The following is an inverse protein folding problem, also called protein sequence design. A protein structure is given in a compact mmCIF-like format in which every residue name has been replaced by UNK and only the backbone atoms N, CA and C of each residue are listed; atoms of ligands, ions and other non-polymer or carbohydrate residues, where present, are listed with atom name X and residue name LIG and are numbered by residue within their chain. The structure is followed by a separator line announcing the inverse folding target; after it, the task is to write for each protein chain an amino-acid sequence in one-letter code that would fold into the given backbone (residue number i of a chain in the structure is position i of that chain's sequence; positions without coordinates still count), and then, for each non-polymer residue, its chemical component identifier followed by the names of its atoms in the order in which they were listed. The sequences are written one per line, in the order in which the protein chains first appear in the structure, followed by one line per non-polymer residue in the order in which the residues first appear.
data_IF_282075266423
#
_entry.id   IF_282075266423
#
_cell.length_a   1.000
_cell.length_b   1.000
_cell.length_c   1.000
_cell.angle_alpha   90.00
_cell.angle_beta   90.00
_cell.angle_gamma   90.00
#
_symmetry.space_group_name_H-M   'P 1'
#
loop_
_entity.id
_entity.type
_entity.pdbx_description
1 polymer ?
#
# COMPACT_ATOMS: atom_id res chain seq x y z
N UNK A 1 -9.37 -1.43 -3.79
CA UNK A 1 -10.89 -1.32 -4.00
C UNK A 1 -11.18 -2.04 -5.79
N UNK A 2 -12.03 -2.67 -4.92
CA UNK A 2 -13.22 -3.02 -6.32
C UNK A 2 -13.28 -1.67 -6.96
N UNK A 3 -13.06 -1.91 -8.22
CA UNK A 3 -13.78 -1.24 -9.60
C UNK A 3 -15.38 -1.43 -9.62
N UNK A 4 -16.32 -0.52 -10.10
CA UNK A 4 -17.31 -0.52 -10.45
C UNK A 4 -17.65 -1.63 -11.45
N UNK A 5 -16.79 -1.39 -12.89
CA UNK A 5 -16.67 -2.30 -13.87
C UNK A 5 -16.24 -4.07 -13.03
N UNK A 6 -15.33 -4.29 -11.92
CA UNK A 6 -14.95 -5.14 -11.34
C UNK A 6 -15.92 -6.11 -11.04
N UNK A 7 -16.60 -5.09 -9.67
CA UNK A 7 -18.22 -5.67 -9.74
C UNK A 7 -19.42 -6.44 -10.58
N UNK A 8 -18.93 -6.09 -11.48
CA UNK A 8 -20.03 -6.72 -12.61
C UNK A 8 -19.08 -7.68 -13.43
N UNK A 9 -17.65 -7.90 -13.29
CA UNK A 9 -16.79 -8.94 -13.89
C UNK A 9 -16.65 -8.47 -15.06
N UNK A 10 -16.28 -7.08 -15.34
CA UNK A 10 -15.74 -6.31 -16.70
C UNK A 10 -14.41 -5.88 -16.75
N UNK A 11 -14.34 -5.34 -18.06
CA UNK A 11 -12.87 -4.50 -17.77
C UNK A 11 -13.69 -2.78 -18.22
N UNK A 12 -13.10 -2.05 -17.23
CA UNK A 12 -13.43 -0.15 -17.95
C UNK A 12 -13.53 0.28 -19.24
N UNK A 13 -12.95 -0.50 -20.14
CA UNK A 13 -13.45 -0.47 -21.82
C UNK A 13 -14.70 -1.25 -22.16
N UNK A 14 -15.64 -1.53 -21.17
CA UNK A 14 -16.69 -2.22 -21.60
C UNK A 14 -18.02 -1.41 -22.22
N UNK A 15 -17.95 -1.50 -23.14
CA UNK A 15 -19.43 -1.13 -24.28
C UNK A 15 -21.01 -0.73 -23.09
N UNK A 16 -21.67 -0.15 -23.55
CA UNK A 16 -23.28 -0.09 -22.85
C UNK A 16 -23.37 -2.17 -22.54
N UNK A 17 -23.71 -2.71 -23.96
CA UNK A 17 -23.99 -3.66 -24.13
C UNK A 17 -23.38 -5.20 -23.10
N UNK A 18 -22.49 -4.75 -23.46
CA UNK A 18 -21.66 -5.60 -22.20
C UNK A 18 -21.75 -5.24 -21.06
N UNK A 19 -22.11 -3.61 -20.32
CA UNK A 19 -22.12 -3.43 -19.12
C UNK A 19 -23.41 -3.96 -18.58
N UNK A 20 -25.08 -4.00 -19.65
CA UNK A 20 -26.35 -4.68 -19.41
C UNK A 20 -26.16 -6.25 -19.25
N UNK A 21 -25.04 -6.75 -19.98
CA UNK A 21 -24.64 -8.17 -19.70
C UNK A 21 -24.18 -8.50 -18.56
N UNK A 22 -23.38 -7.95 -18.50
CA UNK A 22 -22.03 -8.32 -17.01
C UNK A 22 -23.65 -8.02 -15.69
N UNK A 23 -24.00 -6.99 -15.34
CA UNK A 23 -25.35 -6.66 -14.90
C UNK A 23 -26.54 -7.93 -14.92
N UNK A 24 -26.73 -8.74 -15.71
CA UNK A 24 -27.67 -9.70 -15.33
C UNK A 24 -26.74 -11.01 -15.03
N UNK A 25 -25.17 -10.87 -15.95
CA UNK A 25 -24.74 -12.38 -14.49
C UNK A 25 -24.78 -12.26 -13.58
N UNK A 26 -24.25 -10.76 -13.10
CA UNK A 26 -24.02 -10.56 -11.86
C UNK A 26 -24.96 -10.96 -10.58
N UNK A 27 -25.66 -10.10 -11.37
CA UNK A 27 -27.46 -9.98 -10.43
C UNK A 27 -27.84 -11.75 -10.43
N UNK A 28 -27.79 -12.74 -11.23
CA UNK A 28 -27.97 -14.21 -11.45
C UNK A 28 -26.98 -14.85 -10.26
N UNK A 29 -25.84 -14.46 -9.93
CA UNK A 29 -24.88 -14.98 -9.01
C UNK A 29 -25.25 -14.68 -7.65
N UNK A 30 -25.62 -13.48 -7.67
CA UNK A 30 -26.38 -13.09 -6.11
C UNK A 30 -27.88 -13.50 -6.01
N UNK A 31 -28.48 -13.88 -6.67
CA UNK A 31 -29.30 -14.50 -6.69
C UNK A 31 -29.99 -15.34 -5.16
N UNK A 32 -31.45 -15.01 -4.02
CA UNK A 32 -30.88 -15.79 -3.53
C UNK A 32 -30.91 -17.46 -3.50
N UNK A 33 -32.35 -18.12 -4.25
CA UNK A 33 -32.01 -19.28 -4.86
C UNK A 33 -31.00 -19.90 -4.94
N UNK A 34 -29.85 -19.47 -5.31
CA UNK A 34 -28.44 -19.81 -5.84
C UNK A 34 -27.73 -19.60 -4.16
N UNK A 35 -27.70 -18.89 -3.26
CA UNK A 35 -26.87 -18.52 -2.21
C UNK A 35 -27.74 -18.62 -0.67
N UNK A 36 -28.77 -20.03 -1.07
CA UNK A 36 -29.39 -20.64 0.42
C UNK A 36 -28.44 -20.67 1.71
N UNK A 37 -28.49 -20.03 2.64
CA UNK A 37 -27.95 -20.14 3.75
C UNK A 37 -26.76 -18.72 3.94
N UNK A 38 -26.81 -17.65 2.51
CA UNK A 38 -25.90 -16.91 3.19
C UNK A 38 -26.41 -15.49 2.35
N UNK A 39 -27.70 -15.63 2.78
CA UNK A 39 -28.73 -14.55 1.81
C UNK A 39 -28.68 -12.87 2.66
N UNK A 40 -28.10 -12.82 3.68
CA UNK A 40 -27.38 -11.58 3.75
C UNK A 40 -25.90 -11.06 3.20
N UNK A 41 -24.81 -12.10 2.31
CA UNK A 41 -24.09 -11.73 1.76
C UNK A 41 -24.90 -11.18 0.32
N UNK A 42 -25.44 -12.07 0.34
CA UNK A 42 -26.27 -12.12 -1.13
C UNK A 42 -27.02 -11.17 -1.69
N UNK A 43 -27.56 -10.53 -0.64
CA UNK A 43 -28.14 -9.08 -0.94
C UNK A 43 -27.36 -7.81 -0.91
N UNK A 44 -26.12 -7.91 0.39
CA UNK A 44 -25.31 -6.92 0.15
C UNK A 44 -24.66 -7.12 -1.26
N UNK A 45 -24.50 -7.97 -1.93
CA UNK A 45 -23.52 -8.33 -3.15
C UNK A 45 -24.78 -7.47 -4.17
N UNK A 46 -25.48 -8.16 -4.00
CA UNK A 46 -26.85 -7.89 -5.01
C UNK A 46 -27.12 -6.28 -5.01
N UNK A 47 -26.81 -5.54 -4.18
CA UNK A 47 -26.89 -4.50 -3.43
C UNK A 47 -25.72 -4.06 -4.62
N UNK A 48 -24.69 -4.18 -4.33
CA UNK A 48 -23.44 -3.13 -5.12
C UNK A 48 -23.70 -3.13 -6.32
N UNK A 49 -23.74 -4.65 -6.73
CA UNK A 49 -24.23 -4.92 -8.56
C UNK A 49 -25.18 -3.94 -8.42
N UNK A 50 -26.38 -3.49 -8.23
CA UNK A 50 -27.10 -2.64 -8.82
C UNK A 50 -26.41 -1.05 -8.67
N UNK A 51 -26.11 -0.60 -7.39
CA UNK A 51 -24.97 0.45 -7.11
C UNK A 51 -24.49 0.90 -8.65
N UNK A 52 -23.21 -0.51 -9.12
CA UNK A 52 -22.59 0.20 -9.83
C UNK A 52 -23.55 -0.43 -10.53
N UNK A 53 -24.20 -1.02 -11.72
CA UNK A 53 -25.02 -0.68 -12.69
C UNK A 53 -25.81 0.87 -13.06
N UNK A 54 -26.45 1.47 -11.97
CA UNK A 54 -27.16 2.72 -11.92
C UNK A 54 -25.81 3.39 -12.38
N UNK A 55 -24.45 3.48 -11.71
CA UNK A 55 -23.56 4.62 -12.37
C UNK A 55 -23.12 3.96 -13.64
N UNK A 56 -23.03 2.66 -13.98
CA UNK A 56 -22.26 2.83 -15.08
C UNK A 56 -23.08 2.81 -16.38
N UNK A 57 -24.65 2.51 -15.97
CA UNK A 57 -25.94 2.65 -17.23
C UNK A 57 -25.83 4.15 -18.14
N UNK A 58 -25.58 5.11 -16.68
CA UNK A 58 -25.89 6.67 -17.25
C UNK A 58 -24.29 7.02 -18.02
N UNK A 59 -24.23 7.32 -19.49
CA UNK A 59 -22.77 7.74 -19.22
C UNK A 59 -22.78 8.94 -19.30
N UNK A 60 -23.35 10.00 -18.31
CA UNK A 60 -22.86 10.88 -17.78
C UNK A 60 -22.57 10.82 -16.46
N UNK A 61 -23.04 9.66 -15.85
CA UNK A 61 -22.49 9.04 -13.95
C UNK A 61 -21.25 8.46 -14.26
N UNK A 62 -21.37 7.61 -15.51
CA UNK A 62 -20.35 6.76 -16.15
C UNK A 62 -18.84 8.15 -16.05
N UNK A 63 -18.91 9.29 -17.07
CA UNK A 63 -18.25 9.62 -17.07
C UNK A 63 -17.33 10.21 -15.73
N UNK A 64 -18.53 10.90 -14.57
CA UNK A 64 -18.06 11.22 -13.38
C UNK A 64 -17.14 10.29 -13.05
N UNK A 65 -18.08 9.16 -12.67
CA UNK A 65 -16.96 8.10 -12.08
C UNK A 65 -15.91 7.91 -12.49
N UNK A 66 -15.69 7.59 -13.86
CA UNK A 66 -14.26 7.74 -14.53
C UNK A 66 -13.30 8.65 -14.68
N UNK A 67 -13.81 9.80 -14.52
CA UNK A 67 -12.49 11.13 -14.59
C UNK A 67 -12.82 11.14 -12.58
N UNK A 68 -13.47 11.07 -11.45
CA UNK A 68 -12.71 10.92 -10.05
C UNK A 68 -11.95 9.52 -9.95
N UNK A 69 -12.44 8.83 -10.43
CA UNK A 69 -11.68 7.30 -10.21
C UNK A 69 -10.14 7.51 -10.72
N UNK A 70 -9.91 8.10 -11.97
CA UNK A 70 -8.69 8.39 -12.59
C UNK A 70 -8.01 9.52 -11.92
N UNK A 71 -8.61 10.44 -11.16
CA UNK A 71 -7.74 11.61 -10.51
C UNK A 71 -7.13 10.62 -8.93
N UNK A 72 -8.27 10.10 -8.36
CA UNK A 72 -7.81 9.28 -7.31
C UNK A 72 -6.89 8.68 -7.63
N UNK A 73 -6.71 7.23 -8.77
CA UNK A 73 -6.03 6.74 -8.98
C UNK A 73 -4.64 7.61 -9.23
N UNK A 74 -4.37 8.92 -9.37
CA UNK A 74 -3.34 9.60 -10.28
C UNK A 74 -2.56 10.21 -8.34
N UNK A 75 -3.68 10.73 -7.87
CA UNK A 75 -3.13 11.24 -6.64
C UNK A 75 -2.72 10.11 -5.32
N UNK A 76 -3.51 8.59 -5.93
CA UNK A 76 -2.10 7.44 -4.84
C UNK A 76 -1.20 7.09 -5.32
N UNK A 77 -0.29 7.63 -7.18
CA UNK A 77 0.11 6.99 -7.42
C UNK A 77 1.26 8.06 -6.91
N UNK A 78 0.69 9.58 -6.83
CA UNK A 78 2.09 10.70 -6.33
C UNK A 78 2.48 10.39 -5.40
N UNK A 79 1.29 9.97 -4.20
CA UNK A 79 1.79 9.20 -2.66
C UNK A 79 2.41 7.93 -2.36
N UNK A 80 2.58 7.45 -3.18
CA UNK A 80 3.43 6.61 -3.40
C UNK A 80 4.55 6.53 -3.68
N UNK A 81 4.82 7.53 -4.60
CA UNK A 81 6.16 8.38 -5.12
C UNK A 81 6.76 9.27 -4.38
N UNK A 82 6.20 9.54 -3.67
CA UNK A 82 6.18 10.43 -2.35
C UNK A 82 6.88 9.52 -1.19
N UNK A 83 5.86 8.84 -0.82
CA UNK A 83 6.48 7.51 0.33
C UNK A 83 7.86 6.49 -0.08
N UNK A 84 7.90 6.17 -1.15
CA UNK A 84 9.31 5.54 -2.01
C UNK A 84 10.13 6.61 -1.60
N UNK A 85 10.24 7.97 -2.13
CA UNK A 85 11.31 9.14 -1.87
C UNK A 85 11.72 9.53 -0.59
N UNK A 86 10.58 9.38 0.33
CA UNK A 86 10.99 9.55 2.12
C UNK A 86 11.82 8.63 2.35
N UNK A 87 11.15 6.97 1.95
CA UNK A 87 11.59 6.27 2.74
C UNK A 87 13.38 5.98 2.28
N UNK A 88 13.30 6.14 0.78
CA UNK A 88 14.82 5.94 0.18
C UNK A 88 15.45 6.97 0.70
N UNK A 89 15.17 8.29 1.00
CA UNK A 89 16.16 9.34 1.87
C UNK A 89 16.23 8.82 2.92
N UNK A 90 15.38 8.28 4.23
CA UNK A 90 15.34 7.93 5.53
C UNK A 90 16.38 6.58 5.72
N UNK A 91 16.22 5.64 4.22
CA UNK A 91 17.45 4.15 4.16
C UNK A 91 18.59 4.85 3.84
N UNK A 92 18.87 5.53 3.07
CA UNK A 92 19.94 6.40 3.02
C UNK A 92 20.74 7.46 4.28
N UNK A 93 19.84 8.19 4.76
CA UNK A 93 19.98 8.57 6.27
C UNK A 93 20.66 7.84 7.05
N UNK A 94 20.24 6.25 7.19
CA UNK A 94 20.35 4.86 7.89
C UNK A 94 21.38 3.96 7.34
N UNK A 95 21.67 4.09 6.28
CA UNK A 95 22.68 3.50 5.85
C UNK A 95 24.30 4.27 6.24
N UNK A 96 24.19 5.72 5.91
CA UNK A 96 24.87 6.77 6.54
C UNK A 96 25.39 6.59 7.95
N UNK A 97 24.56 6.33 9.12
CA UNK A 97 24.42 6.43 10.56
C UNK A 97 25.48 5.15 10.64
N UNK A 98 24.85 3.88 9.52
CA UNK A 98 25.31 2.12 9.83
C UNK A 98 26.84 2.57 9.47
N UNK A 99 27.02 3.02 8.57
CA UNK A 99 28.13 3.22 8.07
C UNK A 99 29.28 3.90 8.90
N UNK A 100 28.83 4.75 9.39
CA UNK A 100 29.75 5.28 10.69
C UNK A 100 29.75 4.76 11.82
N UNK A 101 28.91 3.41 12.72
CA UNK A 101 28.90 3.37 13.29
C UNK A 101 30.12 1.72 13.51
N UNK A 102 29.44 1.63 11.95
CA UNK A 102 31.00 0.31 11.45
C UNK A 102 32.35 0.27 11.48
N UNK A 103 32.40 1.61 10.94
CA UNK A 103 33.73 1.84 11.17
C UNK A 103 34.69 2.21 12.41
N UNK A 104 33.84 2.85 13.22
CA UNK A 104 34.26 3.21 14.76
C UNK A 104 34.30 1.72 15.41
N UNK A 105 33.37 0.66 15.25
CA UNK A 105 33.31 -0.80 16.38
C UNK A 105 34.18 -1.24 15.33
N UNK A 106 34.53 -0.92 13.85
CA UNK A 106 35.93 -1.87 13.57
C UNK A 106 37.70 -1.18 13.80
N UNK A 107 37.17 -0.19 14.75
CA UNK A 107 38.42 0.25 15.40
C UNK A 107 38.93 0.21 16.65
N UNK A 108 37.81 -0.91 17.15
CA UNK A 108 37.66 -1.34 18.46
C UNK A 108 36.99 -0.76 19.54
N UNK A 109 36.01 0.13 19.43
CA UNK A 109 35.23 1.38 20.24
C UNK A 109 34.29 0.34 21.01
N UNK A 110 33.82 0.53 21.60
CA UNK A 110 32.85 0.13 22.62
C UNK A 110 31.48 1.04 22.15
N UNK A 111 30.03 0.66 22.63
CA UNK A 111 28.78 0.84 22.26
C UNK A 111 28.78 2.27 22.55
N UNK A 112 29.07 2.44 24.08
CA UNK A 112 28.79 3.94 24.32
C UNK A 112 29.52 5.02 23.22
N UNK A 113 30.65 4.61 23.15
CA UNK A 113 31.57 6.17 22.22
C UNK A 113 30.51 5.88 20.62
N UNK A 114 30.53 4.61 20.10
CA UNK A 114 29.73 4.54 19.05
C UNK A 114 28.25 5.37 19.08
N UNK A 115 27.41 5.11 20.17
CA UNK A 115 26.60 5.79 20.33
C UNK A 115 26.60 7.40 20.70
N UNK A 116 27.45 7.87 21.40
CA UNK A 116 28.11 9.88 21.26
C UNK A 116 28.10 10.33 19.88
N UNK A 117 28.94 9.43 19.43
CA UNK A 117 29.73 9.49 18.02
C UNK A 117 28.17 9.91 16.77
N UNK A 118 27.17 8.66 16.69
CA UNK A 118 26.25 9.43 16.15
C UNK A 118 24.70 10.06 16.79
N UNK A 119 25.04 10.20 18.03
CA UNK A 119 24.23 11.26 18.73
C UNK A 119 24.83 12.87 17.99
N UNK A 120 26.26 13.00 18.32
CA UNK A 120 26.98 14.33 18.24
C UNK A 120 26.71 14.55 16.52
N UNK A 121 26.26 13.87 15.51
CA UNK A 121 25.71 13.85 14.12
C UNK A 121 24.36 13.55 13.66
N UNK A 122 23.92 13.98 15.36
CA UNK A 122 22.05 14.62 14.86
C UNK A 122 21.36 13.46 14.25
N UNK A 123 21.77 11.94 15.05
CA UNK A 123 20.77 10.69 15.29
C UNK A 123 20.06 10.80 16.17
N UNK A 124 19.08 10.64 15.93
CA UNK A 124 17.96 10.44 17.31
C UNK A 124 18.48 9.48 18.08
N UNK A 125 18.38 9.27 19.62
CA UNK A 125 18.62 8.79 20.50
C UNK A 125 17.88 7.25 20.09
N UNK A 126 17.04 7.22 20.26
CA UNK A 126 16.40 5.49 19.77
C UNK A 126 17.25 4.62 18.38
N UNK A 127 17.56 5.75 17.50
CA UNK A 127 17.59 4.99 16.53
C UNK A 127 19.31 4.86 16.73
N UNK A 128 20.22 5.93 17.48
CA UNK A 128 21.08 5.57 17.87
C UNK A 128 21.77 4.34 18.45
N UNK A 129 20.70 4.54 19.76
CA UNK A 129 20.68 2.97 20.16
C UNK A 129 20.87 1.62 19.98
N UNK A 130 19.68 1.75 19.08
CA UNK A 130 19.57 0.54 17.61
C UNK A 130 21.13 0.46 16.93
N UNK A 131 20.95 1.09 16.66
CA UNK A 131 22.40 1.33 15.55
C UNK A 131 23.84 0.80 16.40
N UNK A 132 24.29 1.40 17.69
CA UNK A 132 25.31 1.59 18.23
C UNK A 132 25.14 0.08 18.80
N UNK A 133 24.31 -0.58 19.22
CA UNK A 133 23.59 -2.08 20.15
C UNK A 133 23.94 -3.14 18.57
N UNK A 134 23.41 -2.60 17.99
CA UNK A 134 23.61 -3.95 16.93
C UNK A 134 25.08 -3.99 15.99
N UNK A 135 25.33 -2.77 15.74
CA UNK A 135 26.97 -3.11 15.22
C UNK A 135 27.87 -3.27 15.98
N UNK A 136 28.01 -3.10 17.59
CA UNK A 136 28.90 -3.91 18.24
C UNK A 136 28.78 -5.28 18.18
N UNK A 137 27.33 -5.53 18.40
CA UNK A 137 27.37 -7.30 18.36
C UNK A 137 27.78 -7.85 17.10
N UNK A 138 27.27 -7.18 16.12
CA UNK A 138 27.87 -7.87 14.78
C UNK A 138 29.18 -8.04 14.89
N UNK A 139 30.10 -6.86 15.39
CA UNK A 139 31.45 -6.68 15.26
C UNK A 139 31.58 -7.98 16.01
N UNK A 140 31.50 -8.32 17.84
CA UNK A 140 32.09 -8.38 18.59
C UNK A 140 31.84 -10.36 17.87
N UNK A 141 30.67 -10.93 17.28
CA UNK A 141 30.68 -11.68 16.60
C UNK A 141 31.78 -12.20 15.37
N UNK A 142 32.07 -11.01 14.97
CA UNK A 142 33.28 -11.50 14.41
C UNK A 142 34.40 -11.83 14.30
N UNK A 143 34.91 -11.17 15.65
CA UNK A 143 36.53 -11.30 16.40
C UNK A 143 36.07 -13.08 16.82
N UNK A 144 37.29 -13.92 16.37
CA UNK A 144 37.73 -15.34 17.06
C UNK A 144 37.83 -15.08 18.24
#
# INVERSE_FOLDING_TARGET
MTTMYELLGMCENATNEEIKRGYRKAAMKAHPDRNVGCEADAHARFQEIKEAYAILSDPELRRVYDTAYAEEMLRHARLREEEERLNAEREAEYARFVAWAMRFAEQGHNRDVVFGVLLGRDCDVQLAERIAGSVVELHASRQP
#
